data_IF_818923103718
#
_entry.id   IF_818923103718
#
_cell.length_a   1.000
_cell.length_b   1.000
_cell.length_c   1.000
_cell.angle_alpha   90.00
_cell.angle_beta   90.00
_cell.angle_gamma   90.00
#
_symmetry.space_group_name_H-M   'P 1'
#
loop_
_entity.id
_entity.type
_entity.pdbx_description
1 polymer ?
#
# COMPACT_ATOMS: atom_id res chain seq x y z
N UNK A 1 31.38 42.26 -39.37
CA UNK A 1 31.26 41.20 -38.91
C UNK A 1 30.37 40.93 -37.80
N UNK A 2 29.50 40.08 -38.06
CA UNK A 2 28.47 39.62 -36.96
C UNK A 2 28.48 38.40 -36.45
N UNK A 3 28.77 38.45 -35.06
CA UNK A 3 28.98 37.39 -34.64
C UNK A 3 27.54 36.71 -34.39
N UNK A 4 27.13 35.50 -34.78
CA UNK A 4 26.10 34.66 -34.34
C UNK A 4 26.45 33.61 -33.37
N UNK A 5 25.50 34.13 -32.02
CA UNK A 5 26.09 33.42 -30.68
C UNK A 5 25.16 32.29 -31.50
N UNK A 6 25.52 31.24 -30.99
CA UNK A 6 25.17 29.72 -31.07
C UNK A 6 24.47 29.38 -29.80
N UNK A 7 23.07 29.06 -29.62
CA UNK A 7 21.75 28.94 -29.33
C UNK A 7 22.10 27.14 -28.22
N UNK A 8 22.63 27.66 -27.13
CA UNK A 8 22.79 26.24 -26.14
C UNK A 8 21.50 25.86 -26.21
N UNK A 9 20.56 24.84 -27.25
CA UNK A 9 20.09 23.83 -26.23
C UNK A 9 20.40 22.60 -24.99
N UNK A 10 19.43 23.82 -24.14
CA UNK A 10 19.30 23.00 -23.00
C UNK A 10 18.66 21.81 -22.83
N UNK A 11 18.95 20.55 -22.79
CA UNK A 11 18.78 19.09 -22.60
C UNK A 11 17.68 19.56 -21.46
N UNK A 12 16.43 19.21 -21.52
CA UNK A 12 15.30 18.99 -20.43
C UNK A 12 15.45 17.54 -20.13
N UNK A 13 16.28 17.47 -19.22
CA UNK A 13 16.36 16.50 -18.11
C UNK A 13 14.72 15.93 -17.98
N UNK A 14 13.85 15.26 -18.62
CA UNK A 14 12.55 14.56 -17.98
C UNK A 14 12.73 13.99 -16.48
N UNK A 15 12.47 14.92 -15.64
CA UNK A 15 12.74 13.95 -14.35
C UNK A 15 11.79 13.44 -14.47
N UNK A 16 11.94 11.37 -14.36
CA UNK A 16 10.73 10.88 -14.33
C UNK A 16 10.90 10.68 -12.58
N UNK A 17 9.87 11.29 -12.52
CA UNK A 17 9.18 11.33 -10.82
C UNK A 17 8.50 10.11 -11.37
N UNK A 18 8.99 8.81 -11.15
CA UNK A 18 8.10 7.97 -10.47
C UNK A 18 7.03 8.25 -9.92
N UNK A 19 5.36 8.03 -10.23
CA UNK A 19 4.56 8.84 -8.98
C UNK A 19 4.57 7.72 -8.10
N UNK A 20 5.24 8.48 -7.04
CA UNK A 20 5.58 7.92 -5.47
C UNK A 20 4.05 7.57 -5.57
N UNK A 21 3.32 6.26 -5.02
CA UNK A 21 2.22 5.89 -4.32
C UNK A 21 1.85 6.86 -2.90
N UNK A 22 1.06 7.81 -3.11
CA UNK A 22 0.83 9.06 -2.25
C UNK A 22 0.00 8.36 -0.80
N UNK A 23 0.61 7.19 -0.34
CA UNK A 23 0.20 6.54 0.72
C UNK A 23 -0.93 7.24 1.92
N UNK A 24 -1.94 7.23 1.85
CA UNK A 24 -2.76 7.58 2.85
C UNK A 24 -2.87 7.15 3.92
N UNK A 25 -2.46 7.85 4.99
CA UNK A 25 -2.73 7.41 6.39
C UNK A 25 -4.08 6.39 6.56
N UNK A 26 -4.47 4.73 7.19
CA UNK A 26 -6.54 5.04 7.15
C UNK A 26 -6.11 4.32 8.55
N UNK A 27 -5.34 3.66 9.45
CA UNK A 27 -4.97 3.33 10.98
C UNK A 27 -3.60 3.25 11.51
N UNK A 28 -3.83 3.10 12.61
CA UNK A 28 -2.73 3.28 13.11
C UNK A 28 -2.72 2.85 14.88
N UNK A 29 -1.89 1.69 14.81
CA UNK A 29 -1.76 0.86 16.67
C UNK A 29 -0.38 1.03 17.50
N UNK A 30 -0.21 0.31 18.20
CA UNK A 30 1.10 0.61 19.28
C UNK A 30 2.18 0.13 18.56
N UNK A 31 1.76 -1.12 17.40
CA UNK A 31 2.77 -1.95 16.42
C UNK A 31 2.91 -1.24 14.99
N UNK A 32 2.17 -1.07 13.98
CA UNK A 32 2.06 -0.42 12.97
C UNK A 32 1.33 0.39 12.46
N UNK A 33 1.45 1.39 11.61
CA UNK A 33 0.56 2.07 10.56
C UNK A 33 0.35 1.57 9.15
N UNK A 34 -1.44 1.38 9.06
CA UNK A 34 -1.88 1.10 7.39
C UNK A 34 -2.25 2.11 6.71
N UNK A 35 -1.65 2.30 5.52
CA UNK A 35 -1.76 3.47 4.48
C UNK A 35 -2.44 2.58 3.69
N UNK A 36 -2.92 3.26 2.85
CA UNK A 36 -3.62 3.00 1.75
C UNK A 36 -3.52 3.73 0.33
N UNK A 37 -2.78 2.92 -0.65
CA UNK A 37 -2.70 3.88 -2.00
C UNK A 37 -4.54 4.17 -2.54
N UNK A 38 -4.33 4.98 -2.84
CA UNK A 38 -5.77 5.50 -3.22
C UNK A 38 -6.35 5.72 -4.80
N UNK A 39 -4.73 5.65 -5.79
CA UNK A 39 -4.83 5.35 -6.56
C UNK A 39 -4.98 4.16 -7.70
N UNK A 40 -4.66 2.86 -6.72
CA UNK A 40 -4.50 1.54 -6.38
C UNK A 40 -6.11 1.32 -6.65
N UNK A 41 -6.90 1.83 -5.83
CA UNK A 41 -8.30 1.61 -5.63
C UNK A 41 -9.44 1.40 -6.96
N UNK A 42 -10.08 -0.15 -6.84
CA UNK A 42 -10.99 -0.23 -8.37
C UNK A 42 -11.84 -0.78 -7.18
N UNK A 43 -13.33 -0.68 -7.83
CA UNK A 43 -14.44 -1.51 -7.38
C UNK A 43 -15.40 -2.08 -8.39
N UNK A 44 -15.50 -3.22 -8.00
CA UNK A 44 -16.57 -4.03 -8.89
C UNK A 44 -17.83 -3.85 -9.19
N UNK A 45 -18.74 -4.11 -10.10
CA UNK A 45 -20.10 -3.84 -9.90
C UNK A 45 -20.56 -4.88 -8.78
N UNK A 46 -20.32 -5.81 -7.87
CA UNK A 46 -20.63 -6.61 -7.30
C UNK A 46 -20.24 -5.92 -5.92
N UNK A 47 -19.80 -5.04 -6.02
CA UNK A 47 -19.62 -4.14 -4.25
C UNK A 47 -18.13 -4.81 -3.73
N UNK A 48 -16.90 -5.29 -4.70
CA UNK A 48 -16.12 -5.82 -3.65
C UNK A 48 -15.30 -4.66 -4.40
N UNK A 49 -14.38 -4.17 -3.20
CA UNK A 49 -13.35 -3.13 -3.34
C UNK A 49 -12.10 -4.15 -3.49
N UNK A 50 -10.93 -3.45 -4.85
CA UNK A 50 -9.39 -3.89 -4.42
C UNK A 50 -8.91 -2.86 -4.30
N UNK A 51 -7.96 -2.69 -3.49
CA UNK A 51 -6.77 -1.94 -3.37
C UNK A 51 -5.35 -2.14 -2.64
N UNK A 52 -4.07 -1.49 -2.87
CA UNK A 52 -3.14 -1.84 -2.54
C UNK A 52 -3.09 -1.21 -1.02
N UNK A 53 -2.82 -2.26 0.11
CA UNK A 53 -2.65 -1.74 1.18
C UNK A 53 -0.76 -1.65 1.60
N UNK A 54 -0.46 -1.28 2.61
CA UNK A 54 1.00 -0.50 3.41
C UNK A 54 0.87 -1.00 4.37
N UNK A 55 1.29 -1.69 5.27
CA UNK A 55 1.30 -1.59 6.73
C UNK A 55 3.35 -1.90 7.06
N UNK A 56 3.32 -0.62 7.90
CA UNK A 56 4.58 0.09 8.22
C UNK A 56 4.66 -0.41 9.61
N UNK A 57 5.67 -1.08 10.18
CA UNK A 57 5.53 -1.77 11.36
C UNK A 57 6.97 -1.04 12.34
N UNK A 58 6.40 -0.52 13.30
CA UNK A 58 7.45 0.06 14.89
C UNK A 58 8.20 -1.16 15.20
N UNK A 59 9.55 -0.98 14.66
CA UNK A 59 11.26 -1.63 14.92
C UNK A 59 11.21 -2.13 16.66
N UNK A 60 11.02 -0.66 17.23
CA UNK A 60 11.02 -0.23 18.32
C UNK A 60 10.01 -0.72 18.75
N UNK A 61 8.58 -1.72 18.94
CA UNK A 61 7.81 -2.11 19.93
C UNK A 61 8.23 -3.17 19.86
N UNK A 62 7.77 -3.52 21.13
CA UNK A 62 8.15 -4.41 22.18
C UNK A 62 7.66 -6.07 21.48
N UNK A 63 6.41 -5.96 20.73
CA UNK A 63 5.88 -7.11 19.50
C UNK A 63 7.00 -7.27 18.28
N UNK A 64 8.28 -6.31 17.98
CA UNK A 64 8.85 -6.67 16.86
C UNK A 64 10.07 -7.77 16.86
N UNK A 65 9.85 -8.08 18.35
CA UNK A 65 11.36 -9.51 18.08
C UNK A 65 10.02 -10.61 17.84
N UNK A 66 9.06 -10.88 18.68
CA UNK A 66 8.06 -11.93 18.71
C UNK A 66 7.31 -12.51 17.22
N UNK A 67 7.40 -10.83 16.42
CA UNK A 67 6.82 -10.79 15.43
C UNK A 67 7.70 -11.56 14.07
N UNK A 68 8.99 -11.32 14.70
CA UNK A 68 9.88 -11.35 14.02
C UNK A 68 10.14 -10.64 12.62
N UNK A 69 9.96 -9.13 12.79
CA UNK A 69 10.29 -8.08 11.49
C UNK A 69 11.81 -8.51 11.03
N UNK A 70 12.91 -9.15 11.93
CA UNK A 70 14.24 -9.33 11.51
C UNK A 70 14.08 -9.49 10.61
N UNK A 71 13.30 -10.88 10.02
CA UNK A 71 13.38 -12.12 9.38
C UNK A 71 12.11 -11.56 8.36
N UNK A 72 11.44 -10.82 8.11
CA UNK A 72 9.79 -10.84 7.79
C UNK A 72 10.85 -9.36 7.01
N UNK A 73 10.92 -8.27 7.43
CA UNK A 73 11.05 -7.03 6.86
C UNK A 73 10.25 -5.94 7.81
N UNK A 74 10.30 -4.81 7.12
CA UNK A 74 9.66 -3.10 8.40
C UNK A 74 8.36 -2.83 7.75
N UNK A 75 8.19 -3.46 6.52
CA UNK A 75 6.81 -2.68 6.09
C UNK A 75 6.56 -4.21 4.97
N UNK A 76 4.76 -4.20 4.78
CA UNK A 76 4.49 -4.89 3.79
C UNK A 76 3.52 -4.08 2.78
N UNK A 77 3.63 -4.48 1.37
CA UNK A 77 2.67 -4.14 0.54
C UNK A 77 1.97 -5.59 0.40
N UNK A 78 0.36 -5.09 0.05
CA UNK A 78 -0.45 -6.23 0.26
C UNK A 78 -1.65 -5.62 -0.97
N UNK A 79 -1.98 -6.45 -2.00
CA UNK A 79 -3.11 -6.38 -2.52
C UNK A 79 -4.49 -6.77 -1.78
N UNK A 80 -5.20 -5.96 -1.31
CA UNK A 80 -6.58 -6.51 -0.44
C UNK A 80 -7.59 -6.63 -1.36
N UNK A 81 -8.70 -7.26 -1.30
CA UNK A 81 -9.92 -7.11 -1.79
C UNK A 81 -10.70 -7.23 -1.08
N UNK A 82 -12.20 -6.57 -0.47
CA UNK A 82 -12.95 -6.30 0.75
C UNK A 82 -14.27 -6.55 -0.18
N UNK A 83 -15.47 -7.49 0.00
CA UNK A 83 -16.67 -7.76 0.04
C UNK A 83 -17.03 -6.89 1.11
N UNK A 84 -17.51 -5.52 0.83
CA UNK A 84 -18.28 -4.40 1.72
C UNK A 84 -19.66 -4.67 2.06
N UNK A 85 -20.43 -5.75 1.23
CA UNK A 85 -21.54 -6.15 1.74
C UNK A 85 -21.49 -7.64 2.91
N UNK A 86 -20.54 -8.02 2.68
CA UNK A 86 -20.45 -9.66 3.34
C UNK A 86 -19.24 -9.50 4.66
N UNK A 87 -18.47 -8.09 4.47
CA UNK A 87 -17.56 -7.85 5.73
C UNK A 87 -16.65 -9.15 5.23
N UNK A 88 -16.33 -8.96 4.21
CA UNK A 88 -15.38 -10.17 3.76
C UNK A 88 -13.60 -9.76 3.40
N UNK A 89 -13.00 -10.42 3.49
CA UNK A 89 -11.88 -10.06 2.82
C UNK A 89 -10.71 -10.92 1.89
N UNK A 90 -10.31 -10.97 1.18
CA UNK A 90 -9.38 -11.61 0.51
C UNK A 90 -7.99 -10.87 -0.08
N UNK A 91 -7.06 -11.67 0.40
CA UNK A 91 -5.40 -11.46 0.00
C UNK A 91 -5.40 -11.45 -1.63
N UNK A 92 -4.74 -10.41 -2.04
CA UNK A 92 -4.42 -10.35 -3.64
C UNK A 92 -3.32 -10.43 -3.89
N UNK A 93 -2.12 -10.87 -2.82
CA UNK A 93 -1.00 -11.41 -2.96
C UNK A 93 -0.18 -10.18 -2.17
N UNK A 94 1.18 -10.43 -2.48
CA UNK A 94 1.83 -9.04 -1.71
C UNK A 94 3.41 -9.53 -1.36
N UNK A 95 4.30 -8.54 -0.30
CA UNK A 95 5.44 -9.25 0.06
C UNK A 95 5.81 -7.62 1.05
N UNK A 96 6.82 -8.55 2.08
CA UNK A 96 7.72 -7.85 2.94
C UNK A 96 8.79 -7.12 2.22
N UNK A 97 9.05 -5.70 2.85
CA UNK A 97 10.14 -4.93 2.57
C UNK A 97 10.90 -4.94 3.62
N UNK A 98 12.22 -5.05 3.26
CA UNK A 98 13.28 -4.69 4.08
C UNK A 98 13.23 -3.67 5.08
N UNK A 99 12.79 -2.13 3.87
CA UNK A 99 12.42 -0.92 4.84
C UNK A 99 11.63 -0.54 5.06
N UNK A 100 11.29 0.53 5.80
CA UNK A 100 9.61 1.33 6.02
C UNK A 100 9.16 2.01 4.64
N UNK A 101 7.86 2.30 4.58
CA UNK A 101 7.22 2.85 3.91
C UNK A 101 7.16 2.14 2.37
N UNK A 102 7.58 0.65 2.49
CA UNK A 102 7.97 -0.41 1.24
C UNK A 102 8.77 -0.14 0.53
N UNK A 103 9.67 0.92 1.38
CA UNK A 103 11.24 0.49 0.52
C UNK A 103 12.41 -0.95 0.73
N UNK A 104 13.00 -0.16 -0.48
CA UNK A 104 13.72 -1.17 -0.67
C UNK A 104 13.53 -2.80 -1.05
N UNK A 105 14.51 -4.10 -1.34
CA UNK A 105 14.24 -5.02 -1.79
C UNK A 105 12.45 -5.86 -0.96
N UNK A 106 12.20 -6.79 -1.93
CA UNK A 106 10.82 -7.78 -1.13
C UNK A 106 11.94 -8.88 -0.65
N UNK A 107 11.93 -8.95 0.84
CA UNK A 107 12.24 -9.90 1.32
C UNK A 107 11.63 -11.39 1.22
N UNK A 108 10.14 -11.18 0.95
CA UNK A 108 9.66 -12.45 1.18
C UNK A 108 8.19 -11.68 0.57
N UNK A 109 7.95 -12.51 -0.22
CA UNK A 109 6.83 -12.27 -1.86
C UNK A 109 5.56 -13.67 -1.27
N UNK A 110 4.58 -13.57 -1.44
CA UNK A 110 3.73 -14.61 -1.28
C UNK A 110 2.32 -14.54 -2.05
N UNK A 111 1.78 -15.39 -2.37
CA UNK A 111 0.54 -15.91 -3.58
C UNK A 111 -0.56 -14.74 -3.16
N UNK A 112 -1.48 -14.83 -4.12
CA UNK A 112 -3.18 -14.30 -3.76
C UNK A 112 -3.61 -15.82 -3.12
N UNK A 113 -4.36 -15.32 -1.95
CA UNK A 113 -5.50 -16.22 -1.92
C UNK A 113 -6.47 -16.47 -2.61
N UNK A 114 -7.16 -17.73 -2.68
CA UNK A 114 -8.62 -18.27 -3.26
C UNK A 114 -9.28 -17.89 -2.38
N UNK A 115 -9.35 -17.91 -0.80
CA UNK A 115 -10.68 -18.13 -0.20
C UNK A 115 -10.78 -16.76 0.75
N UNK A 116 -12.08 -16.52 0.57
CA UNK A 116 -12.52 -15.19 1.49
C UNK A 116 -12.84 -15.45 3.14
N UNK A 117 -12.10 -14.92 3.97
CA UNK A 117 -12.17 -14.98 5.11
C UNK A 117 -12.52 -13.76 6.24
N UNK A 118 -12.53 -13.15 7.15
CA UNK A 118 -13.49 -12.48 8.03
C UNK A 118 -11.98 -11.33 7.70
N UNK A 119 -12.79 -9.89 7.66
CA UNK A 119 -11.51 -8.63 8.21
C UNK A 119 -10.73 -9.27 8.93
N UNK A 120 -9.47 -9.28 9.27
CA UNK A 120 -8.68 -8.99 9.99
C UNK A 120 -8.58 -7.98 10.35
N UNK A 121 -8.44 -8.08 12.36
CA UNK A 121 -8.55 -6.77 13.08
C UNK A 121 -7.59 -5.93 12.58
N UNK A 122 -6.44 -5.92 12.12
CA UNK A 122 -5.71 -5.11 11.86
C UNK A 122 -6.22 -4.21 10.62
N UNK A 123 -6.76 -4.39 9.68
CA UNK A 123 -7.22 -4.20 8.30
C UNK A 123 -9.13 -3.52 8.93
N UNK A 124 -9.58 -2.99 9.89
CA UNK A 124 -10.64 -2.69 9.90
C UNK A 124 -10.72 -1.22 9.76
N UNK A 125 -9.70 -0.47 10.15
CA UNK A 125 -9.99 0.71 9.81
C UNK A 125 -9.64 0.95 8.50
N UNK A 126 -9.23 0.12 7.68
CA UNK A 126 -9.01 -0.26 6.17
C UNK A 126 -10.63 -0.37 5.74
N UNK A 127 -10.95 -1.31 5.94
CA UNK A 127 -12.33 -2.11 5.80
C UNK A 127 -12.89 -0.86 5.39
N UNK A 128 -13.36 0.21 6.92
CA UNK A 128 -14.34 0.73 7.30
C UNK A 128 -14.07 2.27 6.12
N UNK A 129 -12.29 2.84 5.93
CA UNK A 129 -12.45 3.50 4.93
C UNK A 129 -13.03 3.45 3.11
N UNK A 130 -12.35 2.37 3.22
CA UNK A 130 -12.67 1.73 1.62
C UNK A 130 -14.08 1.54 1.50
N UNK A 131 -14.97 0.85 2.40
CA UNK A 131 -16.69 0.38 2.16
C UNK A 131 -16.55 1.61 2.60
N UNK A 132 -16.73 2.59 3.08
CA UNK A 132 -17.64 3.94 3.39
C UNK A 132 -18.85 4.36 2.39
N UNK A 133 -18.28 4.69 1.26
CA UNK A 133 -18.69 4.83 -0.14
C UNK A 133 -20.28 4.54 -0.56
N UNK A 134 -21.18 4.23 0.49
CA UNK A 134 -22.11 3.67 0.35
C UNK A 134 -23.37 4.67 1.24
N UNK A 135 -23.25 5.85 1.74
CA UNK A 135 -24.21 6.37 2.49
C UNK A 135 -24.45 7.71 1.93
N UNK A 136 -24.52 7.71 0.20
CA UNK A 136 -25.20 9.05 0.20
C UNK A 136 -25.89 8.69 -1.47
N UNK A 137 -27.01 8.36 -0.92
CA UNK A 137 -28.27 8.30 -1.73
C UNK A 137 -28.51 9.83 -1.53
#
# INVERSE_FOLDING_TARGET
MWKISASALMSALASSASARAEWAPVSKDDFSTIYMDAGSRSASADGIVTIDALTDYDAASPKAAAFGLAEKGLSEIEKVSFDCASRKYRSGGGGWRQGQMGEGKITKPYPPKDEWSAVPSYYEGLFAKVCASKSSE
#
